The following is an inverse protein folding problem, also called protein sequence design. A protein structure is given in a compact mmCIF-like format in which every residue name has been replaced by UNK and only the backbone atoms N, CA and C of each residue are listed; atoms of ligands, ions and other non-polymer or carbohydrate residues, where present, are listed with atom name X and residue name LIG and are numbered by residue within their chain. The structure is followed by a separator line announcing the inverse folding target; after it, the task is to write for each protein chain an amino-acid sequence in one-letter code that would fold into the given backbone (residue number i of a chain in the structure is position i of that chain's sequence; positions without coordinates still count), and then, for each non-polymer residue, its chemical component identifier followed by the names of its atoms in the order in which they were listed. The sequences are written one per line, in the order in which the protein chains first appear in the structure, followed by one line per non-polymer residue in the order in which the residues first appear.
data_IF_667598460922
#
_entry.id   IF_667598460922
#
_cell.length_a   1.000
_cell.length_b   1.000
_cell.length_c   1.000
_cell.angle_alpha   90.00
_cell.angle_beta   90.00
_cell.angle_gamma   90.00
#
_symmetry.space_group_name_H-M   'P 1'
#
loop_
_entity.id
_entity.type
_entity.pdbx_description
1 polymer ?
#
# COMPACT_ATOMS: atom_id res chain seq x y z
N UNK A 1 0.91 2.77 47.47
CA UNK A 1 0.05 2.48 46.94
C UNK A 1 0.12 0.95 47.29
N UNK A 2 -0.46 0.51 48.32
CA UNK A 2 -1.22 -1.01 48.49
C UNK A 2 -1.76 -1.84 47.20
N UNK A 3 -0.91 -2.94 47.09
CA UNK A 3 -1.41 -3.97 45.94
C UNK A 3 -1.87 -4.94 46.68
N UNK A 4 -3.30 -4.99 45.79
CA UNK A 4 -4.27 -6.43 46.44
C UNK A 4 -4.13 -7.62 45.90
N UNK A 5 -4.17 -8.79 45.65
CA UNK A 5 -4.12 -9.87 44.38
C UNK A 5 -5.52 -10.09 44.47
N UNK A 6 -6.02 -10.25 43.32
CA UNK A 6 -7.31 -10.71 42.41
C UNK A 6 -7.34 -12.04 42.47
N UNK A 7 -7.94 -13.18 42.40
CA UNK A 7 -8.30 -14.21 42.00
C UNK A 7 -9.31 -14.12 40.68
N UNK A 8 -8.75 -14.39 39.45
CA UNK A 8 -9.43 -14.17 38.22
C UNK A 8 -10.84 -15.35 38.45
N UNK A 9 -10.02 -16.24 38.26
CA UNK A 9 -11.42 -17.69 38.45
C UNK A 9 -12.61 -16.78 39.54
N UNK A 10 -12.37 -16.42 40.76
CA UNK A 10 -13.50 -15.97 41.55
C UNK A 10 -13.86 -14.58 41.42
N UNK A 11 -13.86 -13.92 40.80
CA UNK A 11 -13.90 -12.68 39.47
C UNK A 11 -15.16 -13.06 39.27
N UNK A 12 -14.46 -13.86 38.34
CA UNK A 12 -15.19 -14.42 36.74
C UNK A 12 -16.53 -15.16 37.85
N UNK A 13 -16.32 -16.11 38.42
CA UNK A 13 -17.34 -16.65 39.20
C UNK A 13 -18.19 -15.64 39.60
N UNK A 14 -17.96 -14.61 40.30
CA UNK A 14 -19.14 -13.78 41.26
C UNK A 14 -19.72 -12.78 39.81
N UNK A 15 -18.87 -12.97 39.11
CA UNK A 15 -19.70 -11.77 38.10
C UNK A 15 -20.83 -12.54 37.71
N UNK A 16 -20.13 -14.09 37.32
CA UNK A 16 -21.61 -15.03 36.70
C UNK A 16 -22.32 -15.35 37.29
N UNK A 17 -22.74 -15.10 38.51
CA UNK A 17 -23.38 -15.41 39.53
C UNK A 17 -24.38 -14.24 39.57
N UNK A 18 -24.00 -13.14 39.71
CA UNK A 18 -24.82 -11.60 39.54
C UNK A 18 -25.38 -11.35 37.97
N UNK A 19 -25.25 -12.25 37.04
CA UNK A 19 -25.95 -12.08 35.84
C UNK A 19 -24.78 -11.12 35.02
N UNK A 20 -23.89 -10.56 35.32
CA UNK A 20 -23.11 -9.35 34.88
C UNK A 20 -22.29 -9.84 33.70
N UNK A 21 -22.18 -9.44 32.28
CA UNK A 21 -21.20 -9.07 30.96
C UNK A 21 -19.99 -8.23 31.91
N UNK A 22 -19.20 -8.97 30.94
CA UNK A 22 -17.53 -8.22 31.58
C UNK A 22 -17.83 -6.67 31.13
N UNK A 23 -18.53 -6.27 29.98
CA UNK A 23 -18.36 -5.12 29.96
C UNK A 23 -19.65 -4.27 30.67
N UNK A 24 -20.60 -4.90 31.03
CA UNK A 24 -21.82 -4.18 32.21
C UNK A 24 -20.88 -4.27 33.80
N UNK A 25 -20.05 -5.25 33.79
CA UNK A 25 -18.93 -5.25 35.36
C UNK A 25 -18.12 -3.89 34.98
N UNK A 26 -17.12 -3.54 33.68
CA UNK A 26 -16.30 -2.69 33.62
C UNK A 26 -16.67 -1.07 33.43
N UNK A 27 -18.29 -0.97 32.93
CA UNK A 27 -18.67 0.50 33.18
C UNK A 27 -19.93 0.67 34.58
N UNK A 28 -19.74 -0.60 35.08
CA UNK A 28 -20.33 -0.44 36.53
C UNK A 28 -19.30 -0.50 37.98
N UNK A 29 -18.45 -0.80 37.46
CA UNK A 29 -17.26 -0.38 38.40
C UNK A 29 -15.89 0.75 37.93
N UNK A 30 -16.56 1.11 36.65
CA UNK A 30 -15.44 2.19 36.63
C UNK A 30 -13.88 1.92 36.34
N UNK A 31 -13.99 0.38 35.78
CA UNK A 31 -12.82 0.06 35.41
C UNK A 31 -12.81 0.00 33.61
N UNK A 32 -11.57 0.01 32.95
CA UNK A 32 -11.70 -0.14 31.72
C UNK A 32 -11.53 -1.68 30.98
N UNK A 33 -12.55 -1.45 30.20
CA UNK A 33 -12.88 -2.71 29.66
C UNK A 33 -11.38 -3.95 29.48
N UNK A 34 -10.66 -3.31 29.23
CA UNK A 34 -9.04 -4.08 28.54
C UNK A 34 -8.03 -4.31 29.94
N UNK A 35 -8.66 -3.72 31.06
CA UNK A 35 -7.97 -3.82 32.34
C UNK A 35 -8.93 -5.06 33.03
N UNK A 36 -10.27 -5.44 32.52
CA UNK A 36 -11.04 -6.07 33.34
C UNK A 36 -10.68 -7.49 32.43
N UNK A 37 -10.72 -7.81 31.30
CA UNK A 37 -10.37 -7.99 30.19
C UNK A 37 -8.89 -9.10 30.76
N UNK A 38 -7.67 -8.45 31.04
CA UNK A 38 -6.63 -8.31 31.51
C UNK A 38 -6.12 -9.49 32.69
N UNK A 39 -6.70 -9.12 33.46
CA UNK A 39 -7.64 -9.45 34.91
C UNK A 39 -8.38 -11.07 34.67
N UNK A 40 -9.31 -11.35 34.06
CA UNK A 40 -10.00 -12.22 33.77
C UNK A 40 -9.10 -13.42 33.01
N UNK A 41 -8.67 -12.84 31.67
CA UNK A 41 -7.45 -13.32 31.04
C UNK A 41 -6.58 -14.79 31.82
N UNK A 42 -6.30 -14.34 33.06
CA UNK A 42 -4.66 -14.74 33.68
C UNK A 42 -5.31 -16.00 34.86
N UNK A 43 -4.63 -16.91 34.77
CA UNK A 43 -4.97 -18.26 35.56
C UNK A 43 -4.41 -18.25 36.87
N UNK A 44 -3.42 -17.59 37.38
CA UNK A 44 -2.81 -16.82 38.85
C UNK A 44 -3.03 -15.81 39.09
N UNK A 45 -3.56 -15.20 40.14
CA UNK A 45 -3.79 -13.67 40.83
C UNK A 45 -2.91 -13.07 40.44
N UNK A 46 -3.49 -11.92 40.26
CA UNK A 46 -2.48 -10.70 39.61
C UNK A 46 -2.72 -9.78 41.01
N UNK A 47 -1.53 -8.79 40.79
CA UNK A 47 -1.52 -7.90 41.73
C UNK A 47 -2.42 -6.62 41.31
N UNK A 48 -3.36 -5.83 41.38
CA UNK A 48 -4.21 -4.93 41.33
C UNK A 48 -4.29 -3.47 42.32
N UNK A 49 -4.50 -2.61 42.10
CA UNK A 49 -4.65 -1.04 43.14
C UNK A 49 -5.69 -1.44 44.28
N UNK A 50 -5.12 -1.51 45.20
CA UNK A 50 -6.60 -1.33 46.26
C UNK A 50 -7.91 -1.01 45.71
N UNK A 51 -7.86 0.29 45.44
CA UNK A 51 -9.32 1.39 44.71
C UNK A 51 -9.73 0.29 43.52
N UNK A 52 -9.00 -0.64 42.68
CA UNK A 52 -9.80 -1.18 41.72
C UNK A 52 -10.42 -2.76 42.31
N UNK A 53 -9.85 -3.05 43.52
CA UNK A 53 -10.46 -4.09 44.20
C UNK A 53 -11.60 -3.68 44.88
N UNK A 54 -12.07 -2.67 45.64
CA UNK A 54 -12.69 -1.84 46.16
C UNK A 54 -13.96 -1.51 45.21
N UNK A 55 -13.81 -0.98 44.06
CA UNK A 55 -14.59 -1.41 42.85
C UNK A 55 -15.41 -1.97 42.73
N UNK A 56 -14.53 -3.66 42.36
CA UNK A 56 -15.22 -4.62 42.02
C UNK A 56 -15.89 -5.33 43.17
N UNK A 57 -15.53 -4.85 44.31
CA UNK A 57 -16.33 -5.76 45.57
C UNK A 57 -17.32 -5.21 45.77
N UNK A 58 -17.57 -3.73 45.87
CA UNK A 58 -18.60 -2.80 46.06
C UNK A 58 -20.04 -3.29 44.59
N UNK A 59 -18.86 -2.81 43.24
CA UNK A 59 -20.09 -3.33 42.55
C UNK A 59 -20.57 -4.89 42.49
N UNK A 60 -19.65 -5.72 42.48
CA UNK A 60 -20.37 -7.09 43.01
C UNK A 60 -21.25 -7.28 44.41
N UNK A 61 -20.97 -6.64 45.12
CA UNK A 61 -21.35 -6.99 46.57
C UNK A 61 -21.02 -7.68 47.14
N UNK A 62 -19.98 -8.05 47.05
CA UNK A 62 -19.16 -8.98 48.17
C UNK A 62 -18.18 -8.40 48.78
N UNK A 63 -17.41 -8.76 49.43
CA UNK A 63 -15.82 -8.76 50.21
C UNK A 63 -15.01 -8.87 49.70
N UNK A 64 -13.80 -7.75 49.65
CA UNK A 64 -12.95 -7.91 48.96
C UNK A 64 -11.75 -9.54 49.34
N UNK A 65 -11.80 -10.25 50.89
CA UNK A 65 -11.76 -11.45 51.05
C UNK A 65 -12.01 -12.09 50.07
N UNK A 66 -13.16 -12.16 49.36
CA UNK A 66 -14.17 -13.57 48.53
C UNK A 66 -13.42 -13.06 47.23
N UNK A 67 -12.87 -11.93 46.42
CA UNK A 67 -11.95 -11.33 45.24
C UNK A 67 -10.86 -12.19 45.41
N UNK A 68 -10.36 -12.00 46.59
CA UNK A 68 -8.89 -12.43 46.93
C UNK A 68 -8.55 -14.24 46.85
N UNK A 69 -9.75 -14.85 47.07
CA UNK A 69 -9.87 -16.06 47.25
C UNK A 69 -9.63 -16.79 48.99
N UNK A 70 -9.81 -15.74 49.36
CA UNK A 70 -9.19 -16.17 50.86
C UNK A 70 -10.54 -16.59 51.76
N UNK A 71 -12.27 -16.20 51.50
CA UNK A 71 -12.99 -16.47 51.80
C UNK A 71 -13.81 -17.38 50.77
N UNK A 72 -14.68 -18.01 51.25
CA UNK A 72 -15.96 -19.08 50.73
C UNK A 72 -17.10 -17.94 50.35
N UNK A 73 -17.57 -18.56 49.11
CA UNK A 73 -18.39 -17.96 48.06
C UNK A 73 -20.11 -17.64 49.51
N UNK A 74 -20.41 -16.14 49.42
CA UNK A 74 -21.73 -16.17 49.98
C UNK A 74 -22.94 -16.95 49.66
N UNK A 75 -23.35 -18.12 50.19
CA UNK A 75 -24.60 -19.26 50.49
C UNK A 75 -24.99 -18.72 49.21
N UNK A 76 -25.64 -17.01 49.02
CA UNK A 76 -26.92 -17.26 48.56
C UNK A 76 -26.23 -16.88 46.76
N UNK A 77 -24.52 -16.99 46.40
CA UNK A 77 -24.40 -16.70 44.99
C UNK A 77 -24.06 -17.93 44.90
N UNK A 78 -25.41 -18.58 44.26
CA UNK A 78 -25.41 -20.43 43.79
C UNK A 78 -25.36 -19.90 43.04
N UNK A 79 -23.89 -20.26 41.85
CA UNK A 79 -23.81 -19.87 40.77
C UNK A 79 -24.08 -21.42 40.29
N UNK A 80 -25.15 -21.04 39.20
CA UNK A 80 -25.93 -21.23 38.22
C UNK A 80 -25.14 -22.46 37.45
N UNK A 81 -25.04 -23.95 37.95
CA UNK A 81 -24.61 -25.11 37.51
C UNK A 81 -25.12 -24.73 35.80
N UNK A 82 -24.23 -24.43 35.22
CA UNK A 82 -23.74 -23.93 33.73
C UNK A 82 -24.93 -24.30 33.45
N UNK A 83 -26.20 -23.86 33.09
CA UNK A 83 -26.89 -24.58 32.33
C UNK A 83 -26.91 -24.55 30.61
N UNK A 84 -27.02 -25.98 30.48
CA UNK A 84 -27.26 -26.34 29.12
C UNK A 84 -27.56 -25.24 27.54
N UNK A 85 -26.93 -24.34 27.11
CA UNK A 85 -27.12 -23.50 26.02
C UNK A 85 -27.57 -23.92 25.37
N UNK A 86 -28.26 -23.44 24.10
CA UNK A 86 -28.78 -23.14 23.22
C UNK A 86 -28.50 -22.47 21.81
N UNK A 87 -28.02 -23.18 20.78
CA UNK A 87 -27.55 -22.53 19.91
C UNK A 87 -28.61 -22.72 18.56
N UNK A 88 -28.49 -21.39 18.05
CA UNK A 88 -29.50 -21.32 16.87
C UNK A 88 -28.98 -21.77 15.62
N UNK A 89 -29.06 -22.96 15.09
CA UNK A 89 -28.20 -23.02 13.84
C UNK A 89 -28.17 -22.20 13.03
N UNK A 90 -29.16 -21.89 12.49
CA UNK A 90 -29.29 -20.47 11.58
C UNK A 90 -28.28 -19.46 11.93
N UNK A 91 -27.96 -18.98 12.78
CA UNK A 91 -26.58 -18.27 13.20
C UNK A 91 -25.25 -18.62 12.84
N UNK A 92 -25.16 -19.82 13.19
CA UNK A 92 -24.27 -20.58 13.26
C UNK A 92 -23.86 -20.79 11.72
N UNK A 93 -24.54 -21.18 10.71
CA UNK A 93 -24.59 -21.20 9.10
C UNK A 93 -24.45 -19.76 8.81
N UNK A 94 -25.06 -18.96 9.01
CA UNK A 94 -24.98 -17.62 8.75
C UNK A 94 -23.26 -16.66 8.68
N UNK A 95 -22.94 -17.30 10.50
CA UNK A 95 -21.67 -16.77 10.39
C UNK A 95 -20.27 -17.47 9.73
N UNK A 96 -20.66 -18.93 9.88
CA UNK A 96 -19.92 -19.86 8.46
C UNK A 96 -19.55 -19.02 7.49
N UNK A 97 -20.63 -19.33 7.20
CA UNK A 97 -20.56 -18.99 5.47
C UNK A 97 -19.92 -17.25 5.16
N UNK A 98 -20.33 -16.63 6.25
CA UNK A 98 -19.70 -14.90 6.02
C UNK A 98 -18.28 -15.16 6.40
N UNK A 99 -17.88 -15.99 6.66
CA UNK A 99 -16.07 -16.57 6.69
C UNK A 99 -15.37 -17.00 5.72
N UNK A 100 -16.41 -17.41 4.96
CA UNK A 100 -16.07 -18.60 3.81
C UNK A 100 -15.72 -19.52 4.63
N UNK A 101 -15.93 -20.13 5.62
CA UNK A 101 -15.24 -21.75 5.91
C UNK A 101 -16.12 -23.04 6.05
N UNK A 102 -15.70 -23.87 5.52
CA UNK A 102 -16.17 -25.09 5.65
C UNK A 102 -16.58 -25.62 7.44
N UNK A 103 -17.08 -26.50 6.98
CA UNK A 103 -17.60 -27.00 8.43
C UNK A 103 -16.50 -27.78 9.66
N UNK A 104 -15.21 -27.94 8.25
CA UNK A 104 -14.05 -28.63 9.10
C UNK A 104 -12.83 -27.90 9.28
N UNK A 105 -13.10 -26.83 8.49
CA UNK A 105 -12.35 -25.55 9.04
C UNK A 105 -12.51 -24.38 10.43
N UNK A 106 -14.15 -24.43 10.25
CA UNK A 106 -14.70 -23.88 11.81
C UNK A 106 -14.45 -24.62 12.64
N UNK A 107 -14.66 -26.45 12.81
CA UNK A 107 -14.18 -27.51 14.00
C UNK A 107 -12.83 -27.05 14.44
N UNK A 108 -12.03 -27.19 13.44
CA UNK A 108 -10.72 -27.44 13.93
C UNK A 108 -10.18 -25.81 14.28
N UNK A 109 -10.45 -24.51 13.93
CA UNK A 109 -10.66 -23.14 14.34
C UNK A 109 -11.13 -22.98 15.93
N UNK A 110 -12.53 -23.64 16.28
CA UNK A 110 -13.10 -23.72 17.65
C UNK A 110 -12.59 -25.04 18.20
N UNK A 111 -11.72 -25.71 17.78
CA UNK A 111 -11.25 -26.93 18.78
C UNK A 111 -12.85 -27.84 19.30
N UNK A 112 -13.51 -28.17 18.69
CA UNK A 112 -14.30 -28.78 18.48
C UNK A 112 -14.74 -29.94 17.57
N UNK A 113 -15.27 -30.77 17.56
CA UNK A 113 -15.33 -32.13 17.11
C UNK A 113 -16.44 -32.16 15.28
N UNK A 114 -15.74 -32.09 14.46
CA UNK A 114 -16.68 -31.86 13.16
C UNK A 114 -18.14 -32.41 13.25
N UNK A 115 -18.35 -33.16 13.65
CA UNK A 115 -19.50 -34.11 13.70
C UNK A 115 -20.20 -33.19 14.96
N UNK A 116 -19.65 -32.51 15.94
CA UNK A 116 -20.54 -31.24 16.59
C UNK A 116 -20.73 -30.55 15.54
N UNK A 117 -20.35 -29.67 14.61
CA UNK A 117 -20.77 -28.68 14.02
C UNK A 117 -22.10 -29.39 12.91
N UNK A 118 -21.34 -30.24 12.19
CA UNK A 118 -22.61 -31.08 11.85
C UNK A 118 -23.82 -31.37 12.05
N UNK A 119 -23.90 -31.80 13.20
CA UNK A 119 -24.74 -31.96 14.18
C UNK A 119 -25.85 -30.34 14.48
N UNK A 120 -25.38 -29.32 14.83
CA UNK A 120 -26.26 -28.32 15.07
C UNK A 120 -26.31 -27.70 13.79
N UNK A 121 -25.37 -27.74 12.60
CA UNK A 121 -25.57 -26.90 11.02
C UNK A 121 -26.90 -28.29 10.86
N UNK A 122 -27.40 -29.16 11.07
CA UNK A 122 -28.34 -30.10 10.45
C UNK A 122 -29.67 -29.93 10.98
N UNK A 123 -29.75 -29.09 12.43
CA UNK A 123 -31.13 -29.75 12.90
C UNK A 123 -31.85 -28.06 12.87
N UNK A 124 -33.05 -27.92 12.84
CA UNK A 124 -33.78 -27.24 12.54
C UNK A 124 -34.24 -26.28 13.59
N UNK A 125 -33.84 -26.81 15.22
CA UNK A 125 -34.41 -26.50 16.36
C UNK A 125 -32.93 -26.26 17.26
N UNK A 126 -32.92 -25.27 17.82
CA UNK A 126 -32.03 -24.81 19.14
C UNK A 126 -31.28 -25.75 19.53
N UNK A 127 -29.72 -26.22 19.23
CA UNK A 127 -29.01 -27.40 19.73
C UNK A 127 -28.71 -27.01 21.13
N UNK A 128 -29.04 -28.02 22.27
CA UNK A 128 -28.29 -27.80 23.30
C UNK A 128 -26.69 -28.20 23.65
N UNK A 129 -25.92 -27.28 23.94
CA UNK A 129 -24.53 -27.90 23.84
C UNK A 129 -23.81 -27.21 25.18
N UNK A 130 -23.00 -27.82 25.55
CA UNK A 130 -21.97 -27.62 26.43
C UNK A 130 -21.77 -26.45 26.51
N UNK A 131 -21.76 -25.44 27.60
CA UNK A 131 -21.36 -24.02 27.94
C UNK A 131 -19.87 -24.17 26.72
N UNK A 132 -18.88 -24.40 27.59
CA UNK A 132 -17.09 -24.49 27.04
C UNK A 132 -17.17 -24.65 25.15
N UNK A 133 -18.23 -25.61 24.34
CA UNK A 133 -18.11 -25.37 23.53
C UNK A 133 -18.77 -24.29 22.82
N UNK A 134 -19.83 -23.85 23.90
CA UNK A 134 -20.39 -22.47 22.92
C UNK A 134 -19.37 -21.17 23.14
N UNK A 135 -18.55 -20.69 24.29
CA UNK A 135 -17.43 -20.23 24.24
C UNK A 135 -16.46 -20.41 23.56
N UNK A 136 -16.00 -22.00 22.84
CA UNK A 136 -15.28 -22.05 22.43
C UNK A 136 -14.98 -21.45 20.59
N UNK A 137 -16.77 -22.12 20.15
CA UNK A 137 -17.45 -21.33 18.91
C UNK A 137 -17.27 -19.87 18.82
N UNK A 138 -17.92 -19.13 20.00
CA UNK A 138 -17.71 -17.63 20.19
C UNK A 138 -16.56 -17.28 19.64
N UNK A 139 -15.50 -17.25 20.19
CA UNK A 139 -13.87 -17.11 20.05
C UNK A 139 -13.44 -17.52 18.84
N UNK A 140 -13.86 -18.78 18.20
CA UNK A 140 -13.07 -18.98 16.94
C UNK A 140 -13.64 -17.62 15.69
N UNK A 141 -14.66 -17.17 15.89
CA UNK A 141 -15.38 -15.70 14.97
C UNK A 141 -15.03 -14.65 15.46
N UNK A 142 -14.09 -14.55 16.43
CA UNK A 142 -12.94 -13.58 16.85
C UNK A 142 -13.95 -12.75 18.22
N UNK A 143 -13.14 -11.79 18.50
CA UNK A 143 -13.81 -11.16 19.58
C UNK A 143 -15.01 -10.13 19.88
N UNK A 144 -15.56 -9.78 18.39
CA UNK A 144 -16.85 -9.05 17.76
C UNK A 144 -17.77 -10.23 17.60
N UNK A 145 -17.97 -11.42 18.21
CA UNK A 145 -18.96 -12.04 17.98
C UNK A 145 -19.26 -13.28 19.60
N UNK A 146 -20.23 -12.32 20.55
CA UNK A 146 -20.68 -12.90 22.09
C UNK A 146 -21.26 -14.37 21.66
N UNK A 147 -21.31 -14.59 23.19
CA UNK A 147 -21.96 -16.14 23.22
C UNK A 147 -23.54 -16.11 22.91
N UNK A 148 -23.85 -15.08 23.13
CA UNK A 148 -25.37 -14.35 22.90
C UNK A 148 -25.81 -14.57 21.49
N UNK A 149 -25.03 -14.31 20.72
CA UNK A 149 -24.96 -13.84 19.92
C UNK A 149 -25.44 -15.34 18.81
N UNK A 150 -24.41 -16.22 19.20
CA UNK A 150 -25.18 -17.48 18.80
C UNK A 150 -26.06 -18.69 19.31
N UNK A 151 -26.85 -17.78 20.22
CA UNK A 151 -28.19 -18.39 21.16
C UNK A 151 -29.15 -17.70 20.94
N UNK A 152 -28.69 -16.57 19.93
CA UNK A 152 -29.82 -15.69 18.96
C UNK A 152 -30.84 -14.74 20.16
N UNK A 153 -29.72 -14.90 21.36
CA UNK A 153 -30.36 -13.34 21.82
C UNK A 153 -30.13 -11.99 21.57
N UNK A 154 -28.89 -11.98 21.05
CA UNK A 154 -29.00 -10.39 20.29
C UNK A 154 -28.42 -10.58 18.35
N UNK A 155 -29.64 -9.84 18.05
CA UNK A 155 -29.46 -9.93 16.53
C UNK A 155 -27.96 -9.61 15.93
N UNK A 156 -27.52 -10.43 15.14
CA UNK A 156 -26.33 -10.28 14.24
C UNK A 156 -26.23 -9.11 13.57
N UNK A 157 -25.70 -8.31 14.18
CA UNK A 157 -25.23 -6.56 13.66
C UNK A 157 -24.90 -6.95 12.76
N UNK A 158 -25.52 -6.32 11.00
CA UNK A 158 -25.21 -6.84 9.65
C UNK A 158 -23.71 -5.96 9.49
N UNK A 159 -22.58 -6.36 8.87
CA UNK A 159 -21.36 -6.23 8.55
C UNK A 159 -21.32 -4.45 8.35
N UNK A 160 -20.63 -3.91 9.16
CA UNK A 160 -20.14 -3.26 8.19
C UNK A 160 -19.60 -3.14 6.95
N UNK A 161 -20.09 -2.67 6.48
CA UNK A 161 -19.93 -2.99 4.72
C UNK A 161 -18.61 -2.96 4.55
N UNK A 162 -17.90 -3.81 4.07
CA UNK A 162 -16.24 -4.32 4.39
C UNK A 162 -16.24 -3.33 2.88
N UNK A 163 -15.22 -2.09 2.90
CA UNK A 163 -15.04 -1.21 2.00
C UNK A 163 -14.93 -2.35 0.45
N UNK A 164 -15.43 -2.08 -0.25
CA UNK A 164 -15.30 -2.62 -1.71
C UNK A 164 -14.45 -2.85 -2.05
N UNK A 165 -13.17 -4.09 -1.94
CA UNK A 165 -12.55 -4.22 -2.22
C UNK A 165 -11.90 -4.77 -4.38
N UNK A 166 -12.08 -3.08 -5.06
CA UNK A 166 -12.04 -3.50 -6.12
C UNK A 166 -10.50 -4.11 -6.70
N UNK A 167 -10.49 -5.06 -7.46
CA UNK A 167 -9.05 -5.60 -8.22
C UNK A 167 -8.44 -4.86 -9.40
N UNK A 168 -7.27 -4.07 -9.57
CA UNK A 168 -7.03 -3.58 -10.76
C UNK A 168 -6.03 -4.52 -11.16
N UNK A 169 -6.28 -5.25 -12.65
CA UNK A 169 -5.75 -5.70 -13.18
C UNK A 169 -4.74 -4.47 -14.11
N UNK A 170 -3.23 -4.66 -14.44
CA UNK A 170 -2.77 -3.58 -15.53
C UNK A 170 -1.71 -4.49 -15.91
N UNK A 171 -1.62 -3.88 -17.26
CA UNK A 171 -0.61 -5.15 -17.82
C UNK A 171 1.10 -3.88 -17.50
N UNK A 172 2.16 -4.30 -17.17
CA UNK A 172 3.36 -3.69 -16.61
C UNK A 172 4.16 -4.12 -17.70
N UNK A 173 5.27 -2.72 -18.53
CA UNK A 173 6.03 -3.01 -19.10
C UNK A 173 7.34 -3.87 -17.99
N UNK A 174 8.32 -4.72 -18.54
CA UNK A 174 9.39 -5.11 -17.99
C UNK A 174 10.10 -4.00 -17.18
N UNK A 175 10.53 -2.94 -17.97
CA UNK A 175 11.40 -2.03 -17.47
C UNK A 175 10.04 -1.25 -16.07
N UNK A 176 8.90 -0.71 -16.26
CA UNK A 176 8.30 -0.43 -15.17
C UNK A 176 8.30 -1.53 -13.50
N UNK A 177 8.47 -2.91 -14.25
CA UNK A 177 8.30 -3.22 -13.26
C UNK A 177 9.82 -3.90 -12.22
N UNK A 178 10.62 -3.78 -13.12
CA UNK A 178 11.95 -3.46 -12.69
C UNK A 178 12.39 -1.91 -11.74
N UNK A 179 11.98 -1.25 -12.45
CA UNK A 179 12.15 0.14 -11.34
C UNK A 179 11.34 -0.12 -9.87
N UNK A 180 9.97 -0.34 -10.13
CA UNK A 180 9.48 -1.28 -8.68
C UNK A 180 10.30 -2.39 -7.74
N UNK A 181 10.76 -3.10 -8.42
CA UNK A 181 11.46 -3.64 -7.44
C UNK A 181 12.75 -3.36 -7.26
N UNK A 182 13.39 -2.42 -7.94
CA UNK A 182 14.76 -1.70 -7.34
C UNK A 182 14.30 -0.90 -5.98
N UNK A 183 13.13 0.06 -6.02
CA UNK A 183 12.02 0.73 -5.00
C UNK A 183 11.89 0.02 -3.71
N UNK A 184 11.55 -1.03 -4.05
CA UNK A 184 11.21 -2.02 -2.51
C UNK A 184 12.32 -2.47 -2.46
N UNK A 185 13.64 -3.03 -3.17
CA UNK A 185 15.12 -2.90 -2.58
C UNK A 185 15.54 -2.09 -1.83
N UNK A 186 15.69 -0.70 -1.84
CA UNK A 186 16.35 0.22 -2.03
C UNK A 186 15.77 0.96 -0.89
N UNK A 187 14.28 1.21 -0.73
CA UNK A 187 13.19 1.83 0.46
C UNK A 187 12.65 1.08 1.08
N UNK A 188 12.07 0.13 0.97
CA UNK A 188 11.64 -1.25 1.37
C UNK A 188 9.91 -0.69 1.13
N UNK A 189 9.40 -0.18 0.26
CA UNK A 189 8.39 0.35 -0.31
C UNK A 189 7.55 -0.40 -1.33
N UNK A 190 7.10 -1.47 -0.85
CA UNK A 190 6.22 -2.29 -1.39
C UNK A 190 5.53 -1.92 -2.59
N UNK A 191 5.57 -2.47 -3.62
CA UNK A 191 4.79 -1.72 -5.25
C UNK A 191 3.33 -1.07 -4.93
N UNK A 192 2.83 -2.03 -3.83
CA UNK A 192 0.73 -1.97 -3.62
C UNK A 192 1.36 -0.36 -2.86
N UNK A 193 2.08 -0.57 -1.96
CA UNK A 193 2.18 1.11 -1.24
C UNK A 193 2.46 2.07 -2.07
N UNK A 194 2.85 1.80 -3.19
CA UNK A 194 3.46 2.95 -4.12
C UNK A 194 2.35 3.07 -5.39
N UNK A 195 1.32 2.49 -5.15
CA UNK A 195 -0.02 2.63 -5.99
C UNK A 195 -0.72 3.18 -5.31
N UNK A 196 -0.94 2.94 -3.26
CA UNK A 196 -1.86 4.03 -3.05
C UNK A 196 -1.33 5.01 -3.07
N UNK A 197 -0.01 5.55 -2.75
CA UNK A 197 0.25 6.50 -3.12
C UNK A 197 0.33 7.60 -3.96
N UNK A 198 0.57 6.68 -5.11
CA UNK A 198 0.59 7.49 -6.37
C UNK A 198 -0.04 8.32 -6.69
N UNK A 199 -1.10 8.72 -6.43
CA UNK A 199 -2.23 9.61 -6.81
C UNK A 199 -2.03 11.03 -5.76
N UNK A 200 -1.83 10.73 -4.62
CA UNK A 200 -1.41 11.61 -3.44
C UNK A 200 0.30 12.39 -4.01
N UNK A 201 1.00 11.80 -4.26
CA UNK A 201 2.42 12.18 -4.74
C UNK A 201 2.17 12.69 -6.33
N UNK A 202 1.48 12.26 -7.17
CA UNK A 202 1.35 13.23 -8.38
C UNK A 202 0.56 14.47 -7.97
N UNK A 203 -0.13 14.52 -7.23
CA UNK A 203 -1.06 16.17 -7.19
C UNK A 203 0.09 16.62 -6.29
N UNK A 204 0.79 16.46 -5.34
CA UNK A 204 1.67 17.05 -4.99
C UNK A 204 3.13 17.59 -6.18
N UNK A 205 3.48 17.04 -6.49
CA UNK A 205 4.41 17.19 -8.08
C UNK A 205 3.99 17.59 -8.61
N UNK A 206 2.37 17.86 -9.26
CA UNK A 206 1.52 18.68 -10.29
C UNK A 206 1.80 19.93 -10.20
N UNK A 207 1.06 20.04 -8.60
CA UNK A 207 0.87 21.46 -8.36
C UNK A 207 2.60 22.29 -8.00
N UNK A 208 3.84 21.48 -7.61
CA UNK A 208 5.01 21.88 -7.30
C UNK A 208 5.63 22.39 -8.89
N UNK A 209 5.14 21.82 -9.78
CA UNK A 209 5.66 21.94 -11.54
C UNK A 209 4.72 23.43 -11.53
N UNK A 210 3.84 23.01 -11.73
CA UNK A 210 2.75 24.40 -12.00
C UNK A 210 3.41 25.76 -11.30
N UNK A 211 3.25 25.29 -9.78
CA UNK A 211 4.11 26.93 -8.88
C UNK A 211 5.51 27.42 -9.44
N UNK A 212 6.55 26.07 -9.57
CA UNK A 212 8.07 26.11 -10.29
C UNK A 212 7.60 27.30 -11.76
N UNK A 213 7.14 26.82 -12.80
CA UNK A 213 6.15 26.98 -13.71
C UNK A 213 5.83 28.60 -14.17
N UNK A 214 5.58 29.09 -13.27
CA UNK A 214 4.65 30.50 -12.46
C UNK A 214 6.49 31.24 -12.16
N UNK A 215 7.00 30.53 -11.26
CA UNK A 215 7.96 31.50 -11.12
C UNK A 215 9.22 31.68 -12.21
N UNK A 216 9.32 30.91 -13.43
CA UNK A 216 10.26 30.73 -14.11
C UNK A 216 9.59 32.07 -14.61
N UNK A 217 8.04 32.26 -15.34
CA UNK A 217 7.80 32.82 -16.32
C UNK A 217 7.70 34.28 -15.27
N UNK A 218 7.58 34.82 -14.31
CA UNK A 218 7.71 35.53 -13.45
C UNK A 218 9.38 36.72 -13.87
N UNK A 219 10.12 35.49 -13.85
CA UNK A 219 11.43 35.51 -13.59
C UNK A 219 11.85 36.18 -15.46
N UNK A 220 10.80 35.30 -16.48
CA UNK A 220 10.93 35.82 -18.27
C UNK A 220 10.54 36.69 -18.16
N UNK A 221 9.38 37.60 -17.64
CA UNK A 221 8.79 38.93 -17.18
C UNK A 221 9.78 39.74 -16.96
N UNK A 222 10.35 39.89 -15.81
CA UNK A 222 11.40 40.50 -15.55
C UNK A 222 12.31 40.89 -16.05
N UNK A 223 13.32 39.70 -17.03
CA UNK A 223 14.06 39.61 -17.79
C UNK A 223 13.80 40.43 -18.98
N UNK A 224 12.57 39.88 -19.54
CA UNK A 224 12.03 41.13 -21.18
C UNK A 224 11.65 42.55 -20.75
N UNK A 225 11.65 42.88 -19.57
CA UNK A 225 11.51 44.72 -19.13
C UNK A 225 12.96 45.06 -19.11
N UNK A 226 13.69 43.98 -18.38
CA UNK A 226 15.30 44.71 -18.46
C UNK A 226 15.34 44.59 -19.87
N UNK A 227 15.35 43.97 -20.40
CA UNK A 227 15.92 44.19 -22.35
C UNK A 227 15.12 45.31 -22.75
N UNK A 228 13.74 45.60 -22.34
CA UNK A 228 13.28 46.89 -22.80
C UNK A 228 13.73 48.13 -22.11
N UNK A 229 14.11 48.52 -21.06
CA UNK A 229 14.60 49.44 -20.79
C UNK A 229 16.27 49.83 -21.69
N UNK A 230 16.82 48.71 -21.77
CA UNK A 230 17.92 48.66 -22.91
C UNK A 230 18.01 49.37 -23.75
N UNK A 231 16.68 48.70 -25.03
CA UNK A 231 16.72 48.78 -25.99
C UNK A 231 16.24 50.24 -26.55
N UNK A 232 16.03 51.21 -25.53
CA UNK A 232 15.18 52.42 -25.54
C UNK A 232 16.04 53.56 -26.15
N UNK A 233 17.54 53.50 -26.10
CA UNK A 233 18.25 54.32 -26.78
C UNK A 233 18.78 54.24 -27.95
N UNK A 234 18.60 52.52 -28.55
CA UNK A 234 19.49 52.18 -29.71
C UNK A 234 18.04 52.28 -30.54
N UNK A 235 17.54 52.59 -31.65
CA UNK A 235 16.68 52.53 -32.66
C UNK A 235 16.66 51.24 -33.44
N UNK A 236 18.07 50.55 -33.62
CA UNK A 236 17.85 49.05 -34.05
C UNK A 236 17.62 48.35 -33.84
N UNK A 237 17.92 47.90 -32.39
CA UNK A 237 17.41 47.35 -31.10
C UNK A 237 16.55 47.33 -30.58
N UNK A 238 15.36 48.97 -30.78
CA UNK A 238 14.56 48.93 -30.33
C UNK A 238 13.36 48.24 -31.38
N UNK A 239 13.28 48.40 -32.55
CA UNK A 239 13.04 47.53 -33.73
C UNK A 239 13.14 45.96 -33.49
N UNK A 240 14.47 45.64 -33.31
CA UNK A 240 14.68 44.13 -33.47
C UNK A 240 13.69 43.50 -32.35
N UNK A 241 13.98 44.34 -30.95
CA UNK A 241 13.01 43.94 -29.89
C UNK A 241 11.73 43.74 -30.07
N UNK A 242 11.11 44.90 -30.25
CA UNK A 242 9.46 44.91 -31.15
C UNK A 242 8.88 44.07 -31.56
N UNK A 243 9.87 43.52 -32.66
CA UNK A 243 9.43 42.44 -33.45
C UNK A 243 9.39 41.11 -32.62
N UNK A 244 10.23 40.89 -31.77
CA UNK A 244 10.41 39.40 -30.84
C UNK A 244 9.37 39.75 -29.51
N UNK A 245 9.30 40.70 -29.80
CA UNK A 245 8.16 40.94 -28.12
C UNK A 245 6.50 40.48 -28.67
N UNK A 246 6.29 40.89 -29.47
CA UNK A 246 4.78 40.09 -29.74
C UNK A 246 4.59 38.06 -29.60
N UNK A 247 5.92 37.47 -30.47
CA UNK A 247 5.81 36.33 -29.89
C UNK A 247 5.97 36.08 -28.45
N UNK A 248 7.04 36.68 -28.26
CA UNK A 248 7.20 36.22 -26.45
C UNK A 248 5.64 36.44 -25.35
N UNK A 249 5.29 37.62 -26.01
CA UNK A 249 4.14 38.08 -25.17
C UNK A 249 3.20 37.04 -25.32
N UNK A 250 2.84 36.79 -26.45
CA UNK A 250 1.89 35.50 -26.92
C UNK A 250 2.23 33.84 -26.26
N UNK A 251 3.61 34.02 -26.12
CA UNK A 251 3.86 32.83 -25.60
C UNK A 251 4.14 32.92 -24.18
N UNK A 252 3.88 33.69 -23.66
CA UNK A 252 4.00 34.09 -21.86
C UNK A 252 2.55 33.87 -22.12
N UNK A 253 1.19 34.10 -22.62
CA UNK A 253 -0.05 34.13 -22.49
C UNK A 253 -0.37 32.87 -22.43
N UNK A 254 -0.30 31.70 -23.78
CA UNK A 254 -0.15 30.31 -23.63
C UNK A 254 0.06 29.45 -22.34
N UNK A 255 1.88 30.15 -22.04
CA UNK A 255 1.75 29.64 -20.70
C UNK A 255 1.31 29.98 -19.74
N UNK A 256 1.04 30.82 -19.43
CA UNK A 256 -0.08 31.40 -18.27
C UNK A 256 -1.64 30.24 -18.37
N UNK A 257 -2.10 30.58 -19.65
CA UNK A 257 -3.28 30.24 -19.72
C UNK A 257 -3.09 28.42 -19.27
N UNK A 258 -2.01 27.79 -19.71
CA UNK A 258 -1.85 26.51 -19.97
C UNK A 258 -1.71 26.11 -18.00
N UNK A 259 -1.07 27.08 -17.17
CA UNK A 259 -0.70 26.98 -15.66
C UNK A 259 -2.16 27.40 -14.98
N UNK A 260 -3.21 27.90 -15.61
CA UNK A 260 -4.67 28.24 -14.68
C UNK A 260 -5.04 27.37 -15.15
N UNK A 261 -5.36 26.38 -16.72
CA UNK A 261 -5.97 25.42 -16.68
C UNK A 261 -5.30 23.88 -16.22
N UNK A 262 -4.23 24.40 -15.17
CA UNK A 262 -3.91 22.81 -14.80
C UNK A 262 -3.40 22.00 -15.55
N UNK A 263 -2.89 22.42 -16.76
CA UNK A 263 -2.59 21.49 -17.83
C UNK A 263 -0.39 21.15 -17.37
N UNK A 264 -0.06 20.18 -16.38
CA UNK A 264 0.74 19.91 -16.30
C UNK A 264 2.12 19.44 -17.14
N UNK A 265 1.40 18.53 -17.80
CA UNK A 265 2.15 18.31 -19.68
C UNK A 265 2.65 19.32 -20.29
N UNK A 266 1.92 20.87 -20.35
CA UNK A 266 2.14 21.16 -21.37
C UNK A 266 1.66 21.09 -22.78
N UNK A 267 0.09 20.30 -22.89
CA UNK A 267 -0.09 20.11 -24.19
C UNK A 267 -1.19 21.39 -24.59
N UNK A 268 -1.35 22.09 -23.59
CA UNK A 268 -1.83 23.41 -24.47
C UNK A 268 -0.83 24.11 -25.01
N UNK A 269 0.68 24.07 -24.32
CA UNK A 269 1.38 25.11 -24.85
C UNK A 269 2.18 24.51 -26.45
N UNK A 270 2.08 23.28 -26.27
CA UNK A 270 2.53 22.42 -27.33
C UNK A 270 1.68 21.75 -29.00
N UNK A 271 0.69 22.65 -28.63
CA UNK A 271 -0.29 22.67 -29.84
C UNK A 271 0.01 23.12 -31.47
N UNK A 272 -0.30 22.49 -32.37
CA UNK A 272 -0.06 22.85 -33.89
C UNK A 272 -0.16 24.35 -34.31
N UNK A 273 -0.64 25.05 -33.31
CA UNK A 273 -0.78 26.36 -34.03
C UNK A 273 0.38 27.28 -33.06
N UNK A 274 0.73 26.81 -32.03
CA UNK A 274 1.85 26.86 -31.16
C UNK A 274 3.31 26.30 -31.80
N UNK A 275 3.69 25.32 -32.82
CA UNK A 275 4.78 24.74 -32.54
C UNK A 275 4.42 25.68 -34.46
N UNK A 276 3.69 25.65 -35.18
CA UNK A 276 3.71 26.67 -36.20
C UNK A 276 4.31 27.92 -35.98
N UNK A 277 3.88 28.96 -35.18
CA UNK A 277 4.22 30.01 -34.54
C UNK A 277 5.93 30.36 -34.45
N UNK A 278 6.06 29.33 -34.09
CA UNK A 278 7.68 29.18 -33.15
C UNK A 278 8.83 28.29 -33.82
N UNK A 279 8.21 27.89 -35.22
CA UNK A 279 9.00 26.91 -35.59
C UNK A 279 9.91 26.18 -34.75
N UNK A 280 9.29 25.47 -34.38
CA UNK A 280 9.49 23.99 -33.62
C UNK A 280 9.28 23.21 -34.55
N UNK A 281 10.17 21.81 -34.50
CA UNK A 281 10.22 20.68 -35.14
C UNK A 281 9.52 19.51 -34.32
N UNK A 282 9.01 18.48 -34.61
CA UNK A 282 8.44 17.87 -33.91
C UNK A 282 10.05 17.02 -32.68
N UNK A 283 10.46 17.30 -33.34
CA UNK A 283 12.43 16.87 -32.84
C UNK A 283 12.71 17.77 -31.39
N UNK A 284 11.95 19.16 -32.04
CA UNK A 284 12.35 19.74 -30.25
C UNK A 284 10.83 19.32 -29.27
N UNK A 285 10.62 18.74 -29.55
CA UNK A 285 9.35 18.22 -28.77
C UNK A 285 10.05 17.03 -27.89
N UNK A 286 11.01 16.90 -26.93
CA UNK A 286 11.68 15.89 -26.49
C UNK A 286 11.24 15.57 -24.98
N UNK A 287 10.50 16.97 -24.35
CA UNK A 287 10.65 16.66 -22.97
C UNK A 287 9.40 17.53 -22.98
N UNK A 288 8.57 17.35 -21.66
CA UNK A 288 7.27 18.10 -21.27
C UNK A 288 7.54 18.81 -20.04
N UNK A 289 7.14 19.72 -20.25
CA UNK A 289 7.42 21.04 -18.60
C UNK A 289 7.30 20.33 -17.25
N UNK A 290 6.58 18.95 -17.28
CA UNK A 290 6.73 18.28 -16.16
C UNK A 290 7.61 17.32 -15.86
N UNK A 291 8.31 16.93 -16.84
CA UNK A 291 9.53 16.01 -16.72
C UNK A 291 10.83 17.30 -16.95
N UNK A 292 10.83 18.14 -17.12
CA UNK A 292 11.94 19.44 -16.98
C UNK A 292 11.88 19.54 -15.27
N UNK A 293 10.39 19.78 -14.49
CA UNK A 293 10.46 19.89 -13.68
C UNK A 293 11.19 18.92 -12.56
N UNK A 294 10.89 17.76 -13.28
CA UNK A 294 11.16 16.54 -12.27
C UNK A 294 12.85 16.26 -12.42
N UNK A 295 13.58 16.42 -13.44
CA UNK A 295 14.65 16.59 -13.97
C UNK A 295 15.01 17.82 -12.86
N UNK A 296 14.87 18.97 -12.79
CA UNK A 296 15.54 19.98 -11.92
C UNK A 296 15.06 19.52 -10.30
N UNK A 297 14.06 19.09 -10.04
CA UNK A 297 13.54 17.97 -8.82
C UNK A 297 14.83 17.12 -8.48
N UNK A 298 15.05 16.71 -9.32
CA UNK A 298 16.67 15.57 -9.08
C UNK A 298 17.85 16.07 -9.10
N UNK A 299 18.49 17.05 -9.55
CA UNK A 299 19.12 17.82 -9.25
C UNK A 299 19.33 18.61 -8.00
N UNK A 300 18.24 19.09 -7.66
CA UNK A 300 17.83 19.13 -6.22
C UNK A 300 18.07 18.41 -5.00
N UNK A 301 17.73 17.23 -5.50
CA UNK A 301 17.96 15.94 -4.47
C UNK A 301 19.68 15.99 -4.10
N UNK A 302 20.21 15.90 -5.54
CA UNK A 302 21.72 16.11 -5.51
C UNK A 302 21.89 14.46 -5.76
N UNK A 303 21.40 13.81 -5.99
CA UNK A 303 21.82 12.31 -6.38
C UNK A 303 20.85 11.73 -7.89
N UNK A 304 21.79 12.30 -9.09
CA UNK A 304 21.26 11.59 -10.70
C UNK A 304 21.23 10.17 -10.60
N UNK A 305 22.11 9.18 -9.87
CA UNK A 305 22.16 7.99 -9.86
C UNK A 305 20.37 7.47 -9.69
N UNK A 306 19.46 8.30 -8.91
CA UNK A 306 18.45 7.83 -7.93
C UNK A 306 17.32 8.04 -9.20
N UNK A 307 17.55 8.66 -10.01
CA UNK A 307 16.69 9.28 -11.34
C UNK A 307 17.54 9.65 -12.51
N UNK A 308 17.37 9.40 -13.48
CA UNK A 308 17.73 9.81 -14.98
C UNK A 308 16.81 10.38 -15.81
N UNK A 309 16.47 11.13 -16.09
CA UNK A 309 15.21 11.51 -17.30
C UNK A 309 15.97 12.01 -18.86
N UNK A 310 17.32 11.61 -18.63
CA UNK A 310 18.41 11.95 -20.10
C UNK A 310 18.05 11.65 -21.11
N UNK A 311 16.97 10.28 -20.85
CA UNK A 311 16.62 9.13 -22.22
C UNK A 311 15.12 9.70 -22.25
N UNK A 312 14.26 10.57 -21.46
CA UNK A 312 12.64 10.79 -21.89
C UNK A 312 12.38 11.65 -23.37
N UNK A 313 12.69 10.53 -24.33
CA UNK A 313 11.90 11.15 -25.48
C UNK A 313 10.77 11.09 -25.54
N UNK A 314 9.63 11.76 -25.85
CA UNK A 314 8.71 12.35 -26.54
C UNK A 314 8.30 11.22 -27.43
N UNK A 315 8.11 10.00 -27.62
CA UNK A 315 8.03 9.46 -29.08
C UNK A 315 6.60 10.15 -28.94
N UNK A 316 6.94 10.84 -30.49
CA UNK A 316 5.85 11.28 -31.46
C UNK A 316 4.94 10.55 -32.24
N UNK A 317 4.08 9.95 -32.01
CA UNK A 317 3.18 9.38 -33.01
C UNK A 317 2.52 8.31 -32.55
N UNK A 318 1.48 8.22 -31.67
CA UNK A 318 0.20 7.34 -31.43
C UNK A 318 0.80 5.47 -31.53
N UNK A 319 1.68 5.21 -31.32
CA UNK A 319 2.36 4.29 -31.22
C UNK A 319 2.43 3.92 -29.83
N UNK A 320 1.57 3.56 -29.05
CA UNK A 320 2.09 2.45 -27.75
C UNK A 320 3.21 2.11 -27.84
N UNK A 321 4.78 2.90 -27.38
CA UNK A 321 5.63 2.38 -27.56
C UNK A 321 6.15 1.94 -25.74
N UNK A 322 5.49 1.18 -25.38
CA UNK A 322 5.64 0.48 -23.93
C UNK A 322 6.64 -0.32 -23.97
N UNK A 323 7.31 0.13 -24.57
CA UNK A 323 8.56 -0.81 -24.52
C UNK A 323 9.42 -0.43 -24.01
N UNK A 324 10.23 0.52 -23.59
CA UNK A 324 11.31 1.36 -22.96
C UNK A 324 10.77 2.23 -22.11
N UNK A 325 11.06 1.95 -20.77
CA UNK A 325 10.65 3.04 -19.64
C UNK A 325 11.57 4.21 -19.84
N UNK A 326 11.21 5.13 -20.36
CA UNK A 326 12.18 6.53 -20.68
C UNK A 326 12.90 7.17 -19.07
N UNK A 327 13.20 6.49 -18.46
CA UNK A 327 13.95 6.84 -17.55
C UNK A 327 14.65 5.75 -16.48
N UNK A 328 15.43 6.22 -15.89
CA UNK A 328 16.31 4.96 -15.19
C UNK A 328 16.21 5.44 -13.59
N UNK A 329 15.76 4.32 -12.88
CA UNK A 329 15.60 3.81 -11.34
C UNK A 329 16.66 3.64 -10.67
N UNK A 330 16.77 3.89 -9.78
CA UNK A 330 18.34 3.61 -8.62
C UNK A 330 19.36 2.94 -9.46
N UNK A 331 19.66 3.70 -10.56
CA UNK A 331 20.84 3.06 -11.43
C UNK A 331 21.89 2.36 -10.47
N UNK A 332 22.36 2.77 -9.86
CA UNK A 332 23.50 2.29 -8.64
C UNK A 332 23.18 0.88 -8.13
N UNK A 333 22.04 0.55 -7.65
CA UNK A 333 21.28 -0.68 -7.19
C UNK A 333 21.26 -1.57 -8.58
N UNK A 334 21.02 -1.63 -10.20
CA UNK A 334 21.13 -1.86 -10.88
C UNK A 334 21.95 -2.28 -11.44
N UNK A 335 23.47 -1.56 -11.11
CA UNK A 335 24.61 -1.78 -11.77
C UNK A 335 25.03 -2.70 -10.75
N UNK A 336 24.60 -2.88 -9.35
CA UNK A 336 25.26 -3.57 -8.24
C UNK A 336 24.86 -5.31 -9.01
N UNK A 337 23.63 -5.15 -9.61
CA UNK A 337 23.17 -6.41 -9.30
C UNK A 337 23.78 -7.12 -10.85
N UNK A 338 23.48 -6.12 -11.74
CA UNK A 338 24.04 -6.84 -13.41
C UNK A 338 25.96 -6.38 -13.11
N UNK A 339 26.58 -5.84 -12.16
CA UNK A 339 27.75 -5.81 -12.69
C UNK A 339 28.41 -4.92 -13.81
N UNK A 340 29.46 -4.99 -14.58
CA UNK A 340 29.90 -3.70 -15.59
C UNK A 340 29.18 -4.45 -16.65
N UNK A 341 28.45 -5.05 -16.90
CA UNK A 341 28.01 -5.91 -18.06
C UNK A 341 26.67 -5.28 -18.63
N UNK A 342 26.55 -4.98 -19.68
CA UNK A 342 25.25 -4.23 -20.69
C UNK A 342 24.67 -5.57 -20.84
N UNK A 343 24.63 -6.58 -20.85
CA UNK A 343 23.97 -8.05 -21.60
C UNK A 343 23.43 -7.92 -19.68
N UNK A 344 24.15 -8.13 -18.98
CA UNK A 344 23.42 -8.67 -17.58
C UNK A 344 22.12 -7.63 -17.26
N UNK A 345 22.65 -6.31 -17.47
CA UNK A 345 21.28 -5.30 -17.30
C UNK A 345 20.55 -5.28 -18.18
N UNK A 346 20.59 -5.21 -19.73
CA UNK A 346 19.32 -5.65 -20.59
C UNK A 346 19.03 -7.10 -19.98
N UNK A 347 19.08 -7.98 -19.88
CA UNK A 347 18.26 -8.87 -18.94
C UNK A 347 17.12 -9.21 -18.51
N UNK A 348 17.63 -7.45 -17.54
CA UNK A 348 16.76 -7.26 -16.11
C UNK A 348 15.61 -5.93 -17.16
N UNK A 349 16.01 -5.30 -17.60
CA UNK A 349 15.05 -3.81 -18.03
C UNK A 349 14.43 -4.59 -19.14
N UNK A 350 14.47 -5.63 -20.04
CA UNK A 350 14.03 -6.15 -20.54
C UNK A 350 13.08 -7.42 -20.18
N UNK A 351 13.13 -7.65 -18.75
CA UNK A 351 12.42 -8.59 -18.27
C UNK A 351 12.59 -10.51 -18.64
N UNK A 352 13.90 -10.60 -19.30
CA UNK A 352 14.27 -11.59 -19.23
C UNK A 352 14.72 -12.56 -18.20
N UNK A 353 14.75 -12.06 -17.03
CA UNK A 353 14.99 -12.39 -15.88
C UNK A 353 14.45 -11.17 -14.63
N UNK A 354 13.70 -11.82 -13.63
CA UNK A 354 13.88 -10.51 -12.15
C UNK A 354 14.54 -10.77 -11.40
N UNK A 355 14.43 -9.97 -10.43
CA UNK A 355 15.49 -9.56 -9.36
C UNK A 355 15.36 -10.89 -8.63
N UNK A 356 13.93 -11.22 -8.16
CA UNK A 356 13.13 -12.38 -7.07
C UNK A 356 13.94 -13.78 -7.73
N UNK A 357 14.02 -13.87 -9.14
CA UNK A 357 14.69 -15.22 -9.60
C UNK A 357 16.01 -15.79 -9.76
N UNK A 358 17.01 -14.14 -9.06
CA UNK A 358 18.35 -14.33 -9.27
C UNK A 358 18.55 -15.29 -8.11
N UNK A 359 19.52 -16.17 -8.30
CA UNK A 359 19.27 -17.06 -6.99
C UNK A 359 20.49 -16.38 -5.78
N UNK A 360 20.02 -16.41 -4.79
CA UNK A 360 20.61 -15.57 -3.46
C UNK A 360 22.02 -16.05 -2.91
N UNK A 361 22.52 -17.25 -3.77
CA UNK A 361 23.99 -17.73 -3.23
C UNK A 361 24.96 -17.68 -4.94
N UNK A 362 24.55 -16.98 -5.53
CA UNK A 362 25.96 -16.21 -6.31
C UNK A 362 26.76 -15.75 -5.83
N UNK A 363 28.08 -15.18 -6.05
CA UNK A 363 28.69 -14.62 -6.07
C UNK A 363 28.19 -13.60 -7.25
N UNK A 364 28.84 -12.04 -6.84
CA UNK A 364 28.57 -11.18 -8.10
C UNK A 364 28.90 -11.31 -9.65
N UNK A 365 30.14 -12.16 -9.79
CA UNK A 365 30.83 -12.43 -11.35
C UNK A 365 29.38 -13.62 -11.33
N UNK A 366 29.27 -14.79 -10.84
CA UNK A 366 28.57 -16.01 -11.25
C UNK A 366 27.06 -15.40 -11.53
N UNK A 367 26.86 -14.14 -10.46
CA UNK A 367 25.41 -13.59 -11.11
C UNK A 367 25.53 -13.01 -12.10
N UNK A 368 26.11 -12.14 -12.43
CA UNK A 368 26.64 -11.12 -13.90
C UNK A 368 26.65 -12.43 -15.35
N UNK A 369 27.36 -13.38 -15.03
CA UNK A 369 27.19 -14.57 -16.27
C UNK A 369 25.91 -15.10 -15.95
N UNK A 370 24.96 -15.42 -15.03
CA UNK A 370 24.22 -16.50 -15.06
C UNK A 370 22.85 -15.06 -15.60
N UNK A 371 23.05 -14.06 -15.62
CA UNK A 371 22.21 -12.95 -15.62
C UNK A 371 22.59 -12.58 -17.55
N UNK A 372 24.00 -12.90 -18.17
CA UNK A 372 24.04 -12.59 -19.64
C UNK A 372 23.57 -14.49 -19.97
N UNK A 373 23.39 -15.41 -19.66
CA UNK A 373 22.90 -16.72 -19.87
C UNK A 373 21.53 -16.62 -20.48
N UNK A 374 21.20 -15.88 -19.62
CA UNK A 374 19.57 -15.30 -19.91
C UNK A 374 18.74 -14.53 -20.67
N UNK A 375 19.97 -13.58 -20.34
CA UNK A 375 19.86 -12.27 -21.45
C UNK A 375 19.85 -13.11 -22.92
N UNK A 376 20.70 -13.54 -23.70
CA UNK A 376 21.12 -14.96 -24.33
C UNK A 376 20.12 -15.40 -24.85
N UNK A 377 19.31 -16.20 -23.83
CA UNK A 377 18.28 -17.54 -24.24
C UNK A 377 17.06 -16.59 -24.88
N UNK A 378 16.87 -15.12 -24.00
CA UNK A 378 15.31 -14.54 -24.15
C UNK A 378 15.53 -13.81 -25.59
N UNK A 379 17.32 -13.45 -25.87
CA UNK A 379 17.21 -12.71 -27.40
C UNK A 379 16.87 -14.12 -28.52
N UNK A 380 17.42 -15.34 -28.45
CA UNK A 380 17.55 -15.83 -29.21
C UNK A 380 16.07 -16.39 -29.17
N UNK A 381 14.61 -16.65 -28.46
CA UNK A 381 13.59 -16.63 -28.15
C UNK A 381 12.74 -15.30 -28.56
N UNK A 382 13.22 -14.08 -28.45
CA UNK A 382 12.13 -13.12 -28.81
C UNK A 382 12.16 -12.66 -30.52
N UNK A 383 12.30 -14.02 -30.82
CA UNK A 383 12.45 -13.86 -32.92
C UNK A 383 10.82 -13.12 -32.97
N UNK A 384 11.01 -12.19 -34.15
CA UNK A 384 10.45 -11.02 -34.02
C UNK A 384 9.21 -12.49 -35.04
N UNK A 385 8.07 -12.01 -34.71
CA UNK A 385 6.68 -12.29 -35.50
C UNK A 385 6.80 -11.86 -36.87
N UNK A 386 6.54 -13.18 -37.85
CA UNK A 386 7.22 -13.36 -38.87
C UNK A 386 6.49 -12.11 -39.99
N UNK A 387 7.27 -11.37 -40.19
CA UNK A 387 6.60 -10.20 -41.10
C UNK A 387 6.80 -9.04 -40.62
N UNK A 388 7.67 -8.90 -39.67
CA UNK A 388 8.08 -7.08 -39.31
C UNK A 388 9.68 -7.07 -39.82
N UNK A 389 9.69 -5.65 -40.14
CA UNK A 389 11.30 -5.90 -40.68
C UNK A 389 12.37 -5.62 -39.27
N UNK A 390 13.32 -6.05 -39.50
CA UNK A 390 14.31 -7.16 -38.32
C UNK A 390 15.22 -5.82 -37.86
N UNK A 391 14.61 -4.53 -37.93
CA UNK A 391 15.70 -3.46 -38.52
C UNK A 391 16.41 -3.01 -37.10
N UNK A 392 16.14 -3.18 -36.09
CA UNK A 392 16.63 -2.54 -34.49
C UNK A 392 17.53 -3.84 -33.59
N UNK A 393 16.80 -4.56 -32.76
CA UNK A 393 17.10 -5.38 -32.13
C UNK A 393 18.04 -6.56 -32.65
N UNK A 394 17.62 -6.87 -33.37
CA UNK A 394 19.06 -7.97 -34.24
C UNK A 394 20.37 -7.13 -34.37
N UNK A 395 20.37 -6.21 -34.96
CA UNK A 395 21.54 -5.25 -34.73
C UNK A 395 21.90 -4.86 -33.73
N UNK A 396 21.13 -4.11 -32.76
CA UNK A 396 21.73 -3.80 -31.46
C UNK A 396 22.39 -5.26 -30.53
N UNK A 397 21.78 -5.90 -30.98
CA UNK A 397 22.06 -7.46 -30.04
C UNK A 397 23.28 -8.04 -30.72
N UNK A 398 23.23 -7.98 -31.73
CA UNK A 398 24.58 -8.22 -32.94
C UNK A 398 25.83 -7.29 -32.16
N UNK A 399 25.84 -6.22 -32.13
CA UNK A 399 26.74 -5.23 -31.89
C UNK A 399 27.30 -5.57 -30.36
N UNK A 400 26.07 -5.72 -29.43
CA UNK A 400 26.43 -5.80 -27.99
C UNK A 400 27.18 -7.51 -27.52
N UNK A 401 27.05 -8.03 -28.45
CA UNK A 401 27.42 -9.44 -28.87
C UNK A 401 29.06 -9.29 -29.36
N UNK A 402 29.26 -8.62 -30.11
CA UNK A 402 30.71 -8.57 -31.00
C UNK A 402 31.62 -7.70 -29.79
N UNK A 403 30.73 -6.59 -29.25
CA UNK A 403 31.67 -6.07 -28.22
C UNK A 403 32.36 -6.53 -27.12
N UNK A 404 31.28 -7.72 -26.57
CA UNK A 404 31.61 -8.96 -25.58
C UNK A 404 32.67 -9.61 -26.34
N UNK A 405 32.70 -10.69 -27.36
CA UNK A 405 34.10 -11.24 -27.91
C UNK A 405 35.55 -10.18 -28.18
N UNK A 406 35.31 -8.99 -27.94
CA UNK A 406 36.18 -7.96 -28.29
C UNK A 406 37.31 -7.86 -26.72
N UNK A 407 36.49 -7.84 -25.47
CA UNK A 407 37.24 -7.94 -24.82
C UNK A 407 37.91 -9.39 -23.68
#
# INVERSE_FOLDING_TARGET
MELERIDPHRLIQVRKARGLSRRQLAKSSHVSLRQMARIEAKEEPIKVRANTMDRLADTLDVERAVLAGGANLPANLNVPESQPAKIVPEVLVKLRKRRGWSRRELAEKARVSSQLIERIESQAEPVTVQPRSLGRLARAFGPEVEESVLTGEIELKPAAPTPEQWTVTMRSTPGLRLAYELVERRYGAAPKDLFVLAPAIFVLLAEGSLDWRRQKLDRAREANRALDELGGDNPTLYFAQKCYQQAFDRGMEIEEDSIEDGDVLGRDVWNEQSMQMWGFTEDDMTVTPFADYLEELAKLVGKPELVNFDDMLLVDQGVDVWGANPYEVCREDLDEIAGDSALARWALEWGAVRISEIPEHLTSNERTEWLEARASEHAKSAIPPRGQPDDGLSLMLDQLMVDHESE
#
